data_IF_022017407662
#
_entry.id   IF_022017407662
#
_cell.length_a   1.000
_cell.length_b   1.000
_cell.length_c   1.000
_cell.angle_alpha   90.00
_cell.angle_beta   90.00
_cell.angle_gamma   90.00
#
_symmetry.space_group_name_H-M   'P 1'
#
loop_
_entity.id
_entity.type
_entity.pdbx_description
1 polymer ?
#
# COMPACT_ATOMS: atom_id res chain seq x y z
N UNK A 1 16.77 13.22 17.69
CA UNK A 1 15.08 13.55 17.75
C UNK A 1 14.96 12.04 17.04
N UNK A 2 13.97 11.15 18.01
CA UNK A 2 13.58 10.21 17.48
C UNK A 2 12.50 10.02 17.05
N UNK A 3 11.47 9.22 16.41
CA UNK A 3 10.83 9.05 15.10
C UNK A 3 9.98 7.77 15.72
N UNK A 4 8.48 8.10 15.79
CA UNK A 4 7.48 6.80 15.57
C UNK A 4 7.25 6.53 14.06
N UNK A 5 7.27 5.72 13.57
CA UNK A 5 6.73 5.36 12.26
C UNK A 5 5.77 4.36 12.17
N UNK A 6 4.90 4.49 11.28
CA UNK A 6 3.37 4.12 10.97
C UNK A 6 3.20 3.75 9.25
N UNK A 7 3.25 2.33 9.10
CA UNK A 7 2.99 2.04 8.13
C UNK A 7 1.08 1.25 7.76
N UNK A 8 0.95 2.15 6.43
CA UNK A 8 -0.34 1.65 6.28
C UNK A 8 -0.01 0.94 4.58
N UNK A 9 -0.94 -0.14 4.58
CA UNK A 9 -0.89 -1.00 3.14
C UNK A 9 -1.93 0.15 2.51
N UNK A 10 -1.98 0.39 0.96
CA UNK A 10 -2.91 0.72 0.18
C UNK A 10 -3.38 -0.22 -0.95
N UNK A 11 -4.29 -0.32 -1.73
CA UNK A 11 -4.17 -1.50 -2.68
C UNK A 11 -3.29 -1.19 -3.85
N UNK A 12 -2.78 -2.15 -4.49
CA UNK A 12 -2.13 -1.45 -5.57
C UNK A 12 -2.48 -1.30 -6.93
N UNK A 13 -3.80 -1.57 -6.78
CA UNK A 13 -5.03 -0.85 -7.91
C UNK A 13 -6.39 0.00 -7.53
N UNK A 14 -6.38 1.38 -7.96
CA UNK A 14 -8.14 1.67 -7.84
C UNK A 14 -8.75 1.44 -9.21
N UNK A 15 -9.78 0.68 -8.62
CA UNK A 15 -10.64 0.14 -9.40
C UNK A 15 -11.79 1.96 -9.77
N UNK A 16 -11.86 2.40 -11.02
CA UNK A 16 -12.32 3.38 -11.76
C UNK A 16 -13.31 2.97 -12.35
N UNK A 17 -14.81 3.42 -12.37
CA UNK A 17 -15.57 3.21 -13.36
C UNK A 17 -15.18 4.03 -14.48
N UNK A 18 -14.94 4.00 -16.07
CA UNK A 18 -14.81 4.44 -17.15
C UNK A 18 -15.34 5.48 -17.05
N UNK A 19 -16.85 5.97 -17.32
CA UNK A 19 -17.63 7.32 -16.98
C UNK A 19 -17.66 8.12 -15.84
N UNK A 20 -16.60 7.55 -14.67
CA UNK A 20 -16.60 8.25 -14.01
C UNK A 20 -14.53 9.11 -13.48
N UNK A 21 -14.03 8.41 -14.69
CA UNK A 21 -12.54 8.62 -15.38
C UNK A 21 -12.33 10.11 -15.27
N UNK A 22 -11.46 10.49 -14.05
CA UNK A 22 -10.88 12.34 -14.16
C UNK A 22 -9.52 12.33 -14.09
N UNK A 23 -8.84 11.35 -14.20
CA UNK A 23 -7.31 11.14 -14.72
C UNK A 23 -6.48 11.64 -12.88
N UNK A 24 -7.29 11.85 -12.14
CA UNK A 24 -6.72 12.40 -10.99
C UNK A 24 -7.19 11.43 -9.87
N UNK A 25 -7.39 10.00 -10.36
CA UNK A 25 -8.34 9.59 -8.96
C UNK A 25 -6.86 9.00 -8.01
N UNK A 26 -6.05 8.03 -8.38
CA UNK A 26 -4.79 7.99 -7.39
C UNK A 26 -4.16 9.02 -6.48
N UNK A 27 -4.01 10.56 -7.36
CA UNK A 27 -4.24 11.40 -6.26
C UNK A 27 -5.19 12.26 -5.31
N UNK A 28 -6.47 11.91 -5.31
CA UNK A 28 -7.42 12.04 -4.62
C UNK A 28 -7.54 11.00 -3.47
N UNK A 29 -7.29 9.12 -4.04
CA UNK A 29 -6.92 8.74 -3.19
C UNK A 29 -6.10 8.46 -2.03
N UNK A 30 -4.56 8.71 -2.76
CA UNK A 30 -3.42 9.13 -1.63
C UNK A 30 -3.82 10.25 -0.91
N UNK A 31 -4.23 11.11 -0.98
CA UNK A 31 -4.63 12.52 -0.51
C UNK A 31 -5.65 11.97 0.76
N UNK A 32 -6.80 11.21 0.36
CA UNK A 32 -7.48 11.17 1.07
C UNK A 32 -6.73 10.65 2.44
N UNK A 33 -5.71 8.96 1.92
CA UNK A 33 -5.16 8.17 3.10
C UNK A 33 -4.28 9.19 3.67
N UNK A 34 -3.32 9.93 3.13
CA UNK A 34 -2.38 11.37 3.95
C UNK A 34 -3.54 12.47 5.17
N UNK A 35 -4.28 12.88 4.28
CA UNK A 35 -5.31 13.56 5.40
C UNK A 35 -5.58 13.19 6.56
N UNK A 36 -6.16 11.53 6.23
CA UNK A 36 -6.82 11.06 7.34
C UNK A 36 -5.70 10.79 8.23
N UNK A 37 -4.52 10.43 7.93
CA UNK A 37 -3.78 10.21 9.08
C UNK A 37 -2.90 11.72 9.64
N UNK A 38 -3.09 12.62 9.10
CA UNK A 38 -2.95 14.12 9.35
C UNK A 38 -3.37 14.63 10.35
N UNK A 39 -4.50 14.07 10.24
CA UNK A 39 -5.29 14.71 11.12
C UNK A 39 -4.76 14.17 12.72
N UNK A 40 -4.67 13.12 13.13
CA UNK A 40 -4.05 11.95 13.99
C UNK A 40 -2.61 12.92 14.33
N UNK A 41 -2.11 13.52 13.42
CA UNK A 41 -0.76 14.11 14.15
C UNK A 41 0.60 13.34 13.62
N UNK A 42 -0.15 12.48 12.31
CA UNK A 42 1.31 12.05 11.79
C UNK A 42 1.18 12.43 10.11
N UNK A 43 3.07 12.50 9.79
CA UNK A 43 3.56 13.51 8.76
C UNK A 43 3.76 12.48 8.03
N UNK A 44 3.17 12.58 6.27
CA UNK A 44 3.25 11.79 5.12
C UNK A 44 4.92 11.91 5.15
N UNK A 45 5.48 10.95 4.98
CA UNK A 45 7.36 10.57 4.69
C UNK A 45 7.31 10.26 3.45
N UNK A 46 6.65 9.06 2.69
CA UNK A 46 6.91 8.19 1.35
C UNK A 46 5.88 7.04 1.28
N UNK A 47 6.06 6.73 -0.17
CA UNK A 47 5.59 5.12 -0.41
C UNK A 47 6.44 4.61 -0.85
N UNK A 48 6.52 3.36 -0.11
CA UNK A 48 7.19 2.36 -0.60
C UNK A 48 6.63 1.33 -1.22
N UNK A 49 7.27 0.72 -1.97
CA UNK A 49 6.94 -0.81 -2.32
C UNK A 49 7.55 -1.89 -2.28
N UNK A 50 6.69 -3.08 -2.01
CA UNK A 50 7.38 -3.98 -1.66
C UNK A 50 6.60 -5.49 -2.19
N UNK A 51 7.60 -5.96 -2.80
CA UNK A 51 7.18 -7.34 -3.66
C UNK A 51 7.49 -8.68 -2.49
N UNK A 52 6.15 -9.41 -2.66
CA UNK A 52 5.36 -10.50 -1.64
C UNK A 52 5.61 -11.83 -2.30
N UNK A 53 6.85 -12.50 -2.16
CA UNK A 53 6.71 -13.93 -2.81
C UNK A 53 5.76 -14.75 -2.11
N UNK A 54 4.83 -15.81 -2.44
CA UNK A 54 4.06 -16.67 -1.75
C UNK A 54 4.83 -18.10 -2.01
N UNK A 55 5.33 -18.73 -1.44
CA UNK A 55 5.81 -19.72 -1.93
C UNK A 55 4.55 -20.58 -1.76
N UNK A 56 4.53 -21.56 -2.88
CA UNK A 56 3.54 -23.03 -2.15
C UNK A 56 4.19 -23.83 -1.55
N UNK A 57 2.89 -24.18 -0.32
CA UNK A 57 3.04 -24.99 0.30
C UNK A 57 3.99 -26.37 -0.19
N UNK A 58 4.19 -27.60 0.75
CA UNK A 58 4.62 -28.88 0.34
C UNK A 58 3.66 -29.64 -0.66
N UNK A 59 2.24 -29.58 -0.44
CA UNK A 59 1.35 -30.08 -1.09
C UNK A 59 0.70 -29.53 -2.27
N UNK A 60 1.58 -28.11 -2.08
CA UNK A 60 0.63 -27.03 -3.17
C UNK A 60 1.44 -27.47 -4.58
N UNK A 61 2.91 -27.71 -4.11
CA UNK A 61 3.78 -27.89 -5.19
C UNK A 61 3.89 -29.15 -5.67
N UNK A 62 2.85 -30.03 -4.86
CA UNK A 62 2.72 -31.19 -6.02
C UNK A 62 1.70 -31.60 -7.16
N UNK A 63 0.51 -30.22 -6.32
CA UNK A 63 -0.78 -30.72 -7.44
C UNK A 63 0.04 -29.17 -8.54
N UNK A 64 1.35 -29.00 -8.56
CA UNK A 64 2.16 -27.41 -9.78
C UNK A 64 1.38 -26.50 -9.74
N UNK A 65 1.00 -26.03 -8.64
CA UNK A 65 0.87 -24.47 -7.96
C UNK A 65 2.35 -23.92 -7.84
N UNK A 66 2.37 -22.76 -8.61
CA UNK A 66 3.52 -21.87 -8.73
C UNK A 66 4.17 -21.03 -7.73
N UNK A 67 5.14 -20.61 -6.99
CA UNK A 67 4.77 -19.10 -6.47
C UNK A 67 3.83 -18.01 -7.06
N UNK A 68 2.96 -17.25 -6.19
CA UNK A 68 2.48 -16.30 -6.26
C UNK A 68 3.16 -14.69 -5.82
N UNK A 69 3.74 -14.17 -6.87
CA UNK A 69 4.75 -12.75 -6.26
C UNK A 69 3.28 -11.80 -6.83
N UNK A 70 3.48 -10.76 -5.89
CA UNK A 70 2.37 -9.84 -5.57
C UNK A 70 3.59 -8.47 -5.10
N UNK A 71 3.01 -7.50 -5.43
CA UNK A 71 3.62 -5.64 -5.28
C UNK A 71 2.74 -5.06 -4.04
N UNK A 72 3.17 -4.99 -3.33
CA UNK A 72 2.21 -4.13 -2.31
C UNK A 72 2.53 -2.83 -2.07
N UNK A 73 1.79 -1.81 -2.28
CA UNK A 73 2.29 -0.30 -1.47
C UNK A 73 2.10 -0.19 -0.76
N UNK A 74 2.93 0.67 0.58
CA UNK A 74 2.95 0.64 1.78
C UNK A 74 3.34 2.67 2.22
N UNK A 75 2.19 3.37 2.84
CA UNK A 75 2.53 4.48 2.96
C UNK A 75 3.08 4.99 4.39
N UNK A 76 4.14 5.42 4.75
CA UNK A 76 4.89 5.34 5.34
C UNK A 76 4.79 7.04 5.94
N UNK A 77 4.40 6.95 7.48
CA UNK A 77 4.04 7.97 8.26
C UNK A 77 5.19 8.05 9.37
N UNK A 78 5.11 9.11 9.93
CA UNK A 78 6.31 9.66 10.56
C UNK A 78 5.78 10.27 11.63
N UNK A 79 5.68 10.25 13.16
CA UNK A 79 6.12 11.83 14.14
C UNK A 79 7.34 12.07 15.15
N UNK A 80 7.61 12.73 15.49
CA UNK A 80 8.27 13.21 16.41
C UNK A 80 8.14 12.77 18.03
N UNK A 81 8.80 11.71 18.13
CA UNK A 81 8.63 11.37 19.48
C UNK A 81 9.10 12.03 20.71
#
# INVERSE_FOLDING_TARGET
>A
MAFEYKMVQVPPNIAVRAREHRGNEAAAYLEGVVNEHARDGWEFYRVDSIGVNVQPGCFDALFGRKAQSATYFVVTFRRPD
#
